data_IF_600275335254
#
_entry.id   IF_600275335254
#
_cell.length_a   1.000
_cell.length_b   1.000
_cell.length_c   1.000
_cell.angle_alpha   90.00
_cell.angle_beta   90.00
_cell.angle_gamma   90.00
#
_symmetry.space_group_name_H-M   'P 1'
#
loop_
_entity.id
_entity.type
_entity.pdbx_description
1 polymer ?
#
# COMPACT_ATOMS: atom_id res chain seq x y z
N UNK A 1 -12.41 -10.19 -7.04
CA UNK A 1 -12.34 -10.48 -5.86
C UNK A 1 -13.29 -9.74 -4.42
N UNK A 2 -13.19 -10.65 -3.16
CA UNK A 2 -14.17 -9.83 -2.29
C UNK A 2 -12.48 -9.09 -1.25
N UNK A 3 -12.77 -8.17 -1.11
CA UNK A 3 -11.93 -7.26 0.13
C UNK A 3 -12.46 -6.80 0.95
N UNK A 4 -12.46 -7.29 2.27
CA UNK A 4 -12.79 -6.16 3.30
C UNK A 4 -12.91 -4.67 2.99
N UNK A 5 -13.37 -3.88 3.17
CA UNK A 5 -14.22 -2.06 2.51
C UNK A 5 -13.02 -1.63 2.60
N UNK A 6 -12.51 -1.52 4.40
CA UNK A 6 -11.02 -0.56 4.46
C UNK A 6 -10.10 -0.67 3.26
N UNK A 7 -9.55 -1.86 3.15
CA UNK A 7 -8.75 -2.63 2.50
C UNK A 7 -9.28 -2.42 0.53
N UNK A 8 -10.40 -2.61 0.16
CA UNK A 8 -10.75 -2.09 -0.89
C UNK A 8 -10.77 -0.75 -1.18
N UNK A 9 -10.93 0.75 -0.05
CA UNK A 9 -11.08 1.73 -0.08
C UNK A 9 -9.38 2.26 -0.55
N UNK A 10 -8.90 1.55 0.38
CA UNK A 10 -7.20 2.08 0.23
C UNK A 10 -6.58 1.60 -1.07
N UNK A 11 -7.15 0.43 -1.88
CA UNK A 11 -6.50 0.08 -3.33
C UNK A 11 -7.12 1.70 -4.33
N UNK A 12 -8.44 1.59 -3.80
CA UNK A 12 -8.95 2.87 -4.36
C UNK A 12 -8.36 4.37 -4.40
N UNK A 13 -8.48 4.69 -3.26
CA UNK A 13 -7.54 5.84 -2.96
C UNK A 13 -6.25 6.05 -3.23
N UNK A 14 -5.24 4.80 -3.64
CA UNK A 14 -4.00 4.72 -3.45
C UNK A 14 -4.15 4.70 -5.81
N UNK A 15 -5.08 4.05 -6.10
CA UNK A 15 -4.98 4.37 -7.75
C UNK A 15 -5.58 5.67 -7.99
N UNK A 16 -6.53 6.07 -7.42
CA UNK A 16 -6.92 7.47 -7.81
C UNK A 16 -5.77 9.25 -6.87
N UNK A 17 -4.68 8.82 -6.70
CA UNK A 17 -3.66 9.20 -6.12
C UNK A 17 -4.16 10.66 -5.07
N UNK A 18 -5.55 9.68 -4.05
CA UNK A 18 -6.21 10.56 -3.38
C UNK A 18 -5.38 10.57 -1.60
N UNK A 19 -4.32 11.21 -1.20
CA UNK A 19 -3.80 10.97 0.01
C UNK A 19 -4.93 10.98 1.17
N UNK A 20 -5.87 11.69 1.03
CA UNK A 20 -6.67 11.88 1.96
C UNK A 20 -7.61 10.92 2.22
N UNK A 21 -8.48 10.56 1.19
CA UNK A 21 -9.23 8.98 1.47
C UNK A 21 -8.19 8.20 1.51
N UNK A 22 -7.04 8.03 1.37
CA UNK A 22 -6.02 7.19 2.02
C UNK A 22 -5.73 7.24 3.12
N UNK A 23 -5.51 8.15 3.74
CA UNK A 23 -5.54 8.39 5.42
C UNK A 23 -6.60 8.04 5.91
N UNK A 24 -7.93 8.40 5.48
CA UNK A 24 -9.04 7.93 6.36
C UNK A 24 -9.62 6.29 6.43
N UNK A 25 -8.68 5.17 5.46
CA UNK A 25 -8.65 3.84 5.82
C UNK A 25 -7.85 3.39 6.87
N UNK A 26 -7.11 4.67 7.65
CA UNK A 26 -6.47 4.01 8.61
C UNK A 26 -6.92 4.53 10.11
N UNK A 27 -5.83 4.30 11.13
CA UNK A 27 -6.64 4.53 12.68
C UNK A 27 -5.65 5.66 12.89
N UNK A 28 -5.91 6.55 13.50
CA UNK A 28 -5.08 7.73 14.00
C UNK A 28 -4.04 7.79 14.44
N UNK A 29 -3.47 5.96 14.88
CA UNK A 29 -2.39 5.57 15.64
C UNK A 29 -1.85 4.64 14.70
N UNK A 30 -2.28 4.48 13.63
CA UNK A 30 -2.27 2.69 12.78
C UNK A 30 -0.78 2.99 11.86
N UNK A 31 0.00 2.12 11.88
CA UNK A 31 1.29 2.53 11.35
C UNK A 31 1.05 1.30 10.30
N UNK A 32 2.37 1.75 9.32
CA UNK A 32 3.12 1.28 8.00
C UNK A 32 4.13 0.75 7.81
N UNK A 33 4.81 -0.63 7.99
CA UNK A 33 5.54 -1.20 7.58
C UNK A 33 6.60 -1.10 5.89
N UNK A 34 7.33 -0.88 5.65
CA UNK A 34 7.74 -0.51 4.19
C UNK A 34 8.66 -0.26 4.06
N UNK A 35 9.37 -1.09 3.25
CA UNK A 35 10.98 -0.91 2.62
C UNK A 35 12.14 -0.93 4.23
N UNK A 36 11.54 -1.97 5.07
CA UNK A 36 12.29 -1.63 6.12
C UNK A 36 12.51 -0.64 7.23
N UNK A 37 11.38 0.51 6.87
CA UNK A 37 11.22 1.34 7.68
C UNK A 37 9.29 1.43 8.63
N UNK A 38 9.39 2.06 9.31
CA UNK A 38 7.89 2.17 9.92
C UNK A 38 7.21 3.74 9.93
N UNK A 39 6.20 4.04 9.34
CA UNK A 39 5.37 5.45 9.80
C UNK A 39 4.15 5.39 10.40
N UNK A 40 4.11 5.66 11.45
CA UNK A 40 3.34 5.62 12.79
C UNK A 40 2.15 7.16 12.60
N UNK A 41 1.10 7.00 12.45
CA UNK A 41 0.19 7.73 12.70
C UNK A 41 0.03 8.73 11.33
N UNK A 42 -0.93 9.44 10.67
CA UNK A 42 -1.31 9.80 9.71
C UNK A 42 -0.27 11.00 8.64
N UNK A 43 0.11 11.91 9.81
CA UNK A 43 1.47 12.37 9.09
C UNK A 43 2.73 11.84 8.56
N UNK A 44 3.11 10.73 9.03
CA UNK A 44 4.11 9.77 8.84
C UNK A 44 3.55 8.93 7.64
N UNK A 45 2.79 8.62 7.54
CA UNK A 45 2.10 7.18 6.55
C UNK A 45 1.78 8.47 5.36
N UNK A 46 1.00 9.37 5.42
CA UNK A 46 0.96 10.55 4.03
C UNK A 46 1.77 10.81 4.02
N UNK A 47 3.24 11.60 4.49
CA UNK A 47 4.49 11.62 4.17
C UNK A 47 4.96 10.31 3.52
N UNK A 48 5.06 9.24 4.06
CA UNK A 48 5.25 8.09 3.22
C UNK A 48 4.66 7.32 1.90
N UNK A 49 3.95 7.81 2.11
CA UNK A 49 2.77 7.38 0.34
C UNK A 49 2.67 8.44 -0.81
N UNK A 50 3.23 9.60 0.07
CA UNK A 50 3.59 10.75 -1.35
C UNK A 50 5.24 10.84 -1.67
N UNK A 51 5.89 10.28 -0.85
CA UNK A 51 7.47 10.02 -1.39
C UNK A 51 7.10 8.76 -2.14
N UNK A 52 6.78 7.68 -1.81
CA UNK A 52 6.54 6.49 -2.97
C UNK A 52 5.94 6.46 -4.30
N UNK A 53 4.77 7.29 -4.24
CA UNK A 53 4.24 7.72 -5.57
C UNK A 53 5.11 8.44 -6.09
N UNK A 54 5.70 9.89 -5.85
CA UNK A 54 6.53 10.30 -6.56
C UNK A 54 8.09 9.82 -7.24
N UNK A 55 8.39 8.80 -6.59
CA UNK A 55 9.30 8.31 -6.50
C UNK A 55 9.32 6.86 -7.56
N UNK A 56 8.19 6.08 -6.93
CA UNK A 56 7.77 5.05 -8.22
C UNK A 56 6.89 4.70 -9.33
N UNK A 57 5.90 5.91 -8.90
CA UNK A 57 4.72 6.16 -9.89
C UNK A 57 4.14 4.63 -9.09
N UNK A 58 3.96 4.30 -8.56
CA UNK A 58 3.62 2.75 -8.81
C UNK A 58 2.00 2.46 -8.47
N UNK A 59 1.63 1.43 -9.45
CA UNK A 59 0.28 1.02 -9.04
C UNK A 59 0.16 -0.42 -8.78
N UNK A 60 -0.50 -0.79 -7.61
CA UNK A 60 -0.96 -1.75 -6.46
C UNK A 60 -2.42 -2.48 -7.34
N UNK A 61 -1.93 -3.43 -7.78
CA UNK A 61 -3.56 -4.56 -8.59
C UNK A 61 -3.78 -5.59 -7.40
N UNK A 62 -4.69 -5.75 -6.38
CA UNK A 62 -4.76 -6.89 -5.72
C UNK A 62 -4.99 -8.21 -6.60
N UNK A 63 -4.18 -9.28 -6.17
CA UNK A 63 -4.47 -10.46 -7.09
C UNK A 63 -5.32 -11.75 -6.49
N UNK A 64 -5.18 -11.38 -4.95
CA UNK A 64 -5.37 -12.61 -4.07
C UNK A 64 -5.52 -11.60 -2.47
N UNK A 65 -6.80 -12.47 -1.85
CA UNK A 65 -6.67 -12.18 0.16
C UNK A 65 -6.96 -13.11 0.48
N UNK A 66 -6.65 -13.22 1.44
CA UNK A 66 -6.53 -14.16 3.02
C UNK A 66 -7.36 -13.34 3.87
N UNK A 67 -7.87 -13.56 4.69
CA UNK A 67 -8.29 -12.98 5.88
C UNK A 67 -8.56 -14.44 6.88
N UNK A 68 -7.68 -13.80 8.24
CA UNK A 68 -7.83 -14.93 8.96
C UNK A 68 -7.94 -14.17 10.41
N UNK A 69 -7.84 -14.88 11.82
CA UNK A 69 -7.90 -14.14 13.12
C UNK A 69 -6.83 -13.19 12.95
N UNK A 70 -5.80 -13.13 12.50
CA UNK A 70 -4.81 -11.99 12.39
C UNK A 70 -4.74 -10.88 11.69
N UNK A 71 -5.78 -10.62 10.64
CA UNK A 71 -6.58 -9.46 9.64
C UNK A 71 -6.44 -10.06 8.41
N UNK A 72 -6.12 -9.42 7.11
CA UNK A 72 -6.22 -10.06 5.93
C UNK A 72 -4.86 -9.11 5.09
N UNK A 73 -4.11 -10.59 4.80
CA UNK A 73 -3.43 -10.59 3.97
C UNK A 73 -3.84 -10.36 2.79
N UNK A 74 -2.92 -9.49 1.28
CA UNK A 74 -3.23 -9.15 0.04
C UNK A 74 -2.18 -9.17 -0.46
N UNK A 75 -1.97 -10.44 -1.55
CA UNK A 75 -1.18 -10.50 -2.67
C UNK A 75 -1.44 -9.23 -3.69
N UNK A 76 -0.97 -8.50 -3.81
CA UNK A 76 -0.33 -7.41 -4.93
C UNK A 76 0.45 -7.52 -6.29
N UNK A 77 0.26 -7.46 -7.29
CA UNK A 77 0.96 -7.03 -8.66
C UNK A 77 1.11 -5.50 -8.27
N UNK A 78 2.59 -5.27 -8.23
CA UNK A 78 3.36 -3.87 -8.29
C UNK A 78 3.87 -3.17 -9.41
N UNK A 79 3.27 -2.69 -10.26
CA UNK A 79 4.04 -1.90 -11.15
C UNK A 79 4.52 -0.81 -11.59
N UNK A 80 5.38 -0.30 -11.75
CA UNK A 80 5.87 1.15 -11.48
C UNK A 80 7.28 0.94 -12.15
N UNK A 81 7.86 2.14 -11.44
CA UNK A 81 8.88 2.59 -12.25
C UNK A 81 10.22 2.45 -11.08
N UNK A 82 10.73 1.38 -11.10
CA UNK A 82 11.64 0.97 -10.17
C UNK A 82 12.86 0.98 -10.66
N UNK A 83 13.27 2.28 -10.71
CA UNK A 83 14.74 2.64 -10.64
C UNK A 83 15.72 1.49 -10.28
N UNK A 84 16.77 0.53 -10.66
CA UNK A 84 17.87 -0.34 -10.22
C UNK A 84 17.87 -1.14 -9.13
N UNK A 85 16.90 -2.00 -9.17
CA UNK A 85 16.36 -3.04 -8.19
C UNK A 85 16.83 -4.54 -9.11
N UNK A 86 17.40 -4.63 -10.16
CA UNK A 86 17.88 -5.69 -10.83
C UNK A 86 17.69 -5.45 -12.39
N UNK A 87 18.10 -5.23 -12.82
CA UNK A 87 18.25 -5.52 -14.49
C UNK A 87 16.93 -4.97 -15.43
N UNK A 88 16.42 -3.62 -14.72
CA UNK A 88 15.45 -2.91 -15.67
C UNK A 88 13.98 -3.88 -16.10
N UNK A 89 14.02 -4.85 -14.99
CA UNK A 89 12.35 -5.27 -15.16
C UNK A 89 11.20 -4.43 -14.20
N UNK A 90 10.16 -4.40 -14.87
CA UNK A 90 8.97 -3.68 -13.98
C UNK A 90 8.25 -4.36 -13.18
N UNK A 91 8.25 -5.46 -12.76
CA UNK A 91 7.61 -5.70 -11.60
C UNK A 91 8.23 -6.27 -10.26
N UNK A 92 7.60 -5.93 -9.43
CA UNK A 92 8.10 -5.84 -7.65
C UNK A 92 6.21 -6.66 -7.29
N UNK A 93 7.00 -7.67 -6.29
CA UNK A 93 5.72 -8.38 -5.90
C UNK A 93 6.08 -7.70 -4.09
N UNK A 94 5.02 -6.36 -4.10
CA UNK A 94 5.14 -6.25 -2.66
C UNK A 94 3.48 -6.62 -1.81
N UNK A 95 4.00 -7.02 -0.37
CA UNK A 95 2.98 -7.57 0.79
C UNK A 95 2.70 -5.87 1.02
N UNK A 96 1.33 -5.72 1.02
CA UNK A 96 0.92 -4.43 1.94
C UNK A 96 0.31 -5.68 3.07
N UNK A 97 0.73 -5.22 4.49
CA UNK A 97 -0.34 -5.82 6.00
C UNK A 97 -0.61 -4.45 5.98
N UNK A 98 -1.87 -4.27 5.88
CA UNK A 98 -2.70 -3.15 6.50
C UNK A 98 -3.34 -3.82 7.61
N UNK A 99 -2.50 -3.77 8.58
CA UNK A 99 -3.17 -4.10 10.27
C UNK A 99 -3.97 -2.19 10.61
N UNK A 100 -5.06 -3.11 10.76
CA UNK A 100 -6.08 -1.95 11.35
C UNK A 100 -5.93 -1.23 12.42
#
# INVERSE_FOLDING_TARGET
MQLPQAIQAYFEADRNNNCEALLACFAPSAAVHDEGRSHSGHYAIGSWWEYSKARYRHVAEPLEALTDEHGTRVIAKVTGVFLNLCGGRPIGCATHIIDG
#
